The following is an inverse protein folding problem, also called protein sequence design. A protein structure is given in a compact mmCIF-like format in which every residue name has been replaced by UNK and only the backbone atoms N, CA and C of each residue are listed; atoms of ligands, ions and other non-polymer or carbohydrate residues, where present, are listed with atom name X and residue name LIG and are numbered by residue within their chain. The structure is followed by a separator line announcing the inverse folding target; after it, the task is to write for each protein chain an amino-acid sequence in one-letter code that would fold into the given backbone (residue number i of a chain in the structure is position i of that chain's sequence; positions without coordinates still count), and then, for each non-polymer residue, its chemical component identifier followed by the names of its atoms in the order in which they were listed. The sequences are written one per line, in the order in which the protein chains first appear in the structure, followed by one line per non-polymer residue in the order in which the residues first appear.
data_IF_176496906657
#
_entry.id   IF_176496906657
#
_cell.length_a   1.000
_cell.length_b   1.000
_cell.length_c   1.000
_cell.angle_alpha   90.00
_cell.angle_beta   90.00
_cell.angle_gamma   90.00
#
_symmetry.space_group_name_H-M   'P 1'
#
loop_
_entity.id
_entity.type
_entity.pdbx_description
1 polymer ?
#
# COMPACT_ATOMS: atom_id res chain seq x y z
N UNK A 1 13.67 -9.73 -14.49
CA UNK A 1 12.23 -10.62 -13.48
C UNK A 1 12.81 -11.73 -12.41
N UNK A 2 12.70 -11.24 -11.43
CA UNK A 2 13.90 -11.06 -10.35
C UNK A 2 13.44 -12.14 -9.37
N UNK A 3 14.36 -13.22 -8.94
CA UNK A 3 13.72 -14.61 -8.25
C UNK A 3 13.12 -13.96 -6.62
N UNK A 4 12.70 -13.03 -6.00
CA UNK A 4 11.98 -12.42 -4.78
C UNK A 4 11.01 -11.80 -5.27
N UNK A 5 10.05 -11.88 -4.33
CA UNK A 5 8.78 -11.29 -4.45
C UNK A 5 8.53 -10.06 -3.46
N UNK A 6 8.69 -8.63 -4.15
CA UNK A 6 8.27 -7.49 -3.38
C UNK A 6 6.81 -7.09 -3.03
N UNK A 7 6.80 -7.34 -1.70
CA UNK A 7 5.15 -7.52 -1.41
C UNK A 7 4.78 -5.68 -0.92
N UNK A 8 3.09 -5.72 -0.98
CA UNK A 8 3.04 -4.53 -0.80
C UNK A 8 2.86 -3.18 -1.84
N UNK A 9 2.69 -4.28 -2.64
CA UNK A 9 2.96 -2.89 -3.89
C UNK A 9 1.57 -3.46 -4.59
N UNK A 10 0.68 -2.58 -5.01
CA UNK A 10 -0.46 -2.84 -5.91
C UNK A 10 -0.90 -2.87 -7.60
N UNK A 11 0.53 -2.03 -7.93
CA UNK A 11 0.58 -1.62 -8.98
C UNK A 11 2.19 -2.38 -9.21
N UNK A 12 2.40 -2.87 -10.57
CA UNK A 12 3.45 -3.78 -10.78
C UNK A 12 3.94 -3.03 -12.41
N UNK A 13 5.30 -2.38 -12.55
CA UNK A 13 5.19 -1.85 -14.12
C UNK A 13 6.95 -3.15 -14.24
N UNK A 14 6.59 -2.66 -15.41
CA UNK A 14 7.48 -3.90 -16.26
C UNK A 14 9.19 -3.49 -16.05
N UNK A 15 10.21 -3.80 -15.38
CA UNK A 15 11.33 -3.31 -15.69
C UNK A 15 12.03 -3.43 -17.11
N UNK A 16 13.24 -2.32 -17.18
CA UNK A 16 13.78 -2.38 -18.38
C UNK A 16 14.40 -3.71 -18.51
N UNK A 17 14.63 -4.64 -18.08
CA UNK A 17 15.59 -5.70 -18.37
C UNK A 17 14.50 -6.93 -18.46
N UNK A 18 13.20 -6.41 -18.35
CA UNK A 18 11.56 -7.58 -18.58
C UNK A 18 11.01 -6.93 -19.95
N UNK A 19 11.74 -5.49 -20.34
CA UNK A 19 11.32 -5.27 -21.68
C UNK A 19 12.29 -5.56 -22.55
N UNK A 20 13.66 -5.48 -22.19
CA UNK A 20 14.61 -5.52 -23.29
C UNK A 20 14.75 -7.23 -24.10
N UNK A 21 14.64 -7.89 -22.94
CA UNK A 21 14.84 -9.49 -22.25
C UNK A 21 13.30 -9.98 -23.97
N UNK A 22 12.10 -9.45 -23.65
CA UNK A 22 10.92 -9.96 -23.90
C UNK A 22 10.75 -9.29 -25.77
N UNK A 23 11.86 -8.09 -26.03
CA UNK A 23 11.24 -7.48 -27.56
C UNK A 23 13.02 -8.19 -27.78
N UNK A 24 14.11 -9.04 -27.23
CA UNK A 24 14.85 -9.71 -27.99
C UNK A 24 14.27 -10.84 -28.47
N UNK A 25 13.21 -11.35 -27.88
CA UNK A 25 12.36 -12.61 -28.28
C UNK A 25 11.59 -12.47 -29.62
N UNK A 26 10.30 -11.39 -29.00
CA UNK A 26 9.31 -11.51 -29.95
C UNK A 26 9.73 -10.37 -30.85
N UNK A 27 10.68 -9.77 -31.00
CA UNK A 27 10.54 -8.10 -31.90
C UNK A 27 10.51 -7.28 -30.62
N UNK A 28 10.70 -6.07 -31.47
CA UNK A 28 10.58 -4.80 -30.32
C UNK A 28 8.92 -4.00 -31.31
N UNK A 29 8.58 -4.01 -30.01
CA UNK A 29 7.15 -3.16 -30.05
C UNK A 29 7.55 -1.97 -30.60
N UNK A 30 6.54 -1.76 -31.81
CA UNK A 30 6.67 0.04 -32.64
C UNK A 30 6.08 0.33 -32.07
N UNK A 31 4.93 0.76 -30.87
CA UNK A 31 4.05 1.97 -30.34
C UNK A 31 4.57 1.89 -28.72
N UNK A 32 6.22 1.56 -28.58
CA UNK A 32 6.95 1.40 -27.27
C UNK A 32 7.22 3.06 -27.07
N UNK A 33 6.68 3.79 -26.25
CA UNK A 33 6.55 5.09 -25.99
C UNK A 33 8.75 5.24 -25.15
N UNK A 34 9.24 3.98 -24.73
CA UNK A 34 10.12 4.45 -23.79
C UNK A 34 9.68 4.70 -22.28
N UNK A 35 8.54 4.88 -21.45
CA UNK A 35 7.79 5.21 -20.52
C UNK A 35 8.48 4.11 -19.18
N UNK A 36 9.54 5.32 -18.55
CA UNK A 36 9.98 4.50 -17.05
C UNK A 36 9.04 4.87 -16.25
N UNK A 37 8.01 3.87 -15.40
CA UNK A 37 7.23 4.31 -14.17
C UNK A 37 8.06 4.72 -13.37
N UNK A 38 7.72 6.15 -12.41
CA UNK A 38 9.08 6.18 -11.52
C UNK A 38 8.55 5.34 -10.56
N UNK A 39 9.37 4.87 -9.72
CA UNK A 39 8.67 4.05 -8.32
C UNK A 39 7.88 4.53 -8.02
N UNK A 40 6.40 3.97 -7.40
CA UNK A 40 5.61 4.91 -7.52
C UNK A 40 5.65 5.15 -5.52
N UNK A 41 6.19 6.46 -5.36
CA UNK A 41 6.01 6.65 -4.21
C UNK A 41 4.74 7.46 -3.85
N UNK A 42 3.79 6.30 -3.73
CA UNK A 42 2.17 6.85 -3.26
C UNK A 42 1.57 8.24 -4.04
N UNK A 43 0.84 7.94 -4.72
CA UNK A 43 -0.22 9.03 -5.40
C UNK A 43 -1.57 7.25 -5.20
N UNK A 44 -2.31 7.47 -4.29
CA UNK A 44 -3.47 7.34 -4.12
C UNK A 44 -4.77 7.44 -4.58
N UNK A 45 -4.59 7.11 -6.05
CA UNK A 45 -6.27 7.27 -6.66
C UNK A 45 -7.18 6.70 -5.95
N UNK A 46 -7.66 7.84 -5.40
CA UNK A 46 -9.56 7.10 -3.97
C UNK A 46 -10.30 7.15 -4.97
N UNK A 47 -10.61 6.43 -6.31
CA UNK A 47 -11.81 5.99 -6.41
C UNK A 47 -12.98 5.35 -5.32
N UNK A 48 -13.68 6.44 -5.11
CA UNK A 48 -14.34 5.90 -4.12
C UNK A 48 -15.70 4.62 -4.31
N UNK A 49 -15.56 3.99 -3.07
CA UNK A 49 -16.76 3.09 -3.20
C UNK A 49 -16.26 1.36 -2.77
N UNK A 50 -16.63 0.51 -1.34
CA UNK A 50 -16.26 -0.67 -1.65
C UNK A 50 -15.45 -1.23 -0.90
N UNK A 51 -15.99 -1.21 0.74
CA UNK A 51 -15.66 -1.46 1.78
C UNK A 51 -15.17 -3.08 1.77
N UNK A 52 -13.75 -3.16 2.40
CA UNK A 52 -13.30 -3.91 2.95
C UNK A 52 -12.42 -4.10 3.87
N UNK A 53 -13.20 -4.48 5.36
CA UNK A 53 -12.61 -4.31 6.42
C UNK A 53 -11.29 -4.64 6.64
N UNK A 54 -10.66 -3.01 7.30
CA UNK A 54 -9.75 -2.83 8.23
C UNK A 54 -10.58 -3.01 9.61
N UNK A 55 -9.77 -4.09 10.49
CA UNK A 55 -9.99 -4.55 11.92
C UNK A 55 -8.71 -3.65 11.95
N UNK A 56 -8.90 -2.17 12.26
CA UNK A 56 -7.88 -0.85 12.98
C UNK A 56 -8.81 -0.85 14.05
N UNK A 57 -7.89 -1.13 14.68
CA UNK A 57 -8.15 -1.21 16.44
C UNK A 57 -8.14 0.06 16.98
N UNK A 58 -9.97 0.95 16.60
CA UNK A 58 -9.83 1.78 17.17
C UNK A 58 -9.83 1.38 18.58
N UNK A 59 -9.56 1.99 19.97
CA UNK A 59 -9.65 1.69 21.16
C UNK A 59 -10.42 2.80 21.36
N UNK A 60 -11.31 2.53 21.62
CA UNK A 60 -12.53 3.84 22.56
C UNK A 60 -11.09 4.39 23.16
N UNK A 61 -11.38 5.84 22.66
CA UNK A 61 -10.36 6.69 23.74
C UNK A 61 -11.75 7.45 25.33
N UNK A 62 -12.83 6.85 25.12
CA UNK A 62 -13.96 7.15 25.90
C UNK A 62 -13.66 6.32 27.12
N UNK A 63 -13.47 5.04 26.42
CA UNK A 63 -13.43 3.63 27.24
C UNK A 63 -12.09 4.15 28.29
N UNK A 64 -10.77 4.08 27.80
CA UNK A 64 -9.75 4.51 28.36
C UNK A 64 -10.02 5.62 29.48
N UNK A 65 -10.79 6.40 28.77
CA UNK A 65 -10.65 7.98 30.17
C UNK A 65 -11.27 7.65 31.40
N UNK A 66 -12.54 7.00 30.74
CA UNK A 66 -13.45 6.53 31.70
C UNK A 66 -13.25 6.16 33.00
N UNK A 67 -11.91 4.93 32.84
CA UNK A 67 -11.16 3.93 33.63
C UNK A 67 -10.32 4.64 34.65
N UNK A 68 -9.57 5.31 33.85
CA UNK A 68 -8.66 6.20 34.63
C UNK A 68 -9.26 7.58 35.15
N UNK A 69 -10.58 8.05 34.87
CA UNK A 69 -11.16 9.08 35.89
C UNK A 69 -11.55 8.48 37.40
N UNK A 70 -12.22 6.73 36.47
CA UNK A 70 -13.05 6.36 37.93
C UNK A 70 -11.76 5.57 38.96
N UNK A 71 -10.64 5.10 38.26
CA UNK A 71 -9.84 4.49 38.83
C UNK A 71 -8.48 5.93 40.03
N UNK A 72 -8.61 7.15 39.35
CA UNK A 72 -7.94 8.31 40.18
C UNK A 72 -8.58 8.75 41.39
N UNK A 73 -10.23 8.72 41.20
CA UNK A 73 -10.84 9.39 42.02
C UNK A 73 -11.12 8.12 43.49
N UNK A 74 -11.31 6.57 43.47
CA UNK A 74 -10.90 6.06 43.91
C UNK A 74 -9.58 5.71 44.64
N UNK A 75 -8.71 6.32 44.07
CA UNK A 75 -7.07 6.27 45.02
C UNK A 75 -7.17 7.55 45.66
N UNK A 76 -7.96 8.83 45.63
CA UNK A 76 -8.10 9.70 46.37
C UNK A 76 -9.24 9.50 47.69
N UNK A 77 -10.29 9.17 47.50
CA UNK A 77 -11.09 8.61 48.53
C UNK A 77 -10.49 8.10 49.53
#
# INVERSE_FOLDING_TARGET
MYPTITTGRRKVDLTSDDVEGVQYLYGPNTNFNGSRTPPATRERDTGASGAASRIDGSRPVLTSLLLLTVGLFLYIV
#
